data_IF_978104072696
#
_entry.id   IF_978104072696
#
_cell.length_a   1.000
_cell.length_b   1.000
_cell.length_c   1.000
_cell.angle_alpha   90.00
_cell.angle_beta   90.00
_cell.angle_gamma   90.00
#
_symmetry.space_group_name_H-M   'P 1'
#
loop_
_entity.id
_entity.type
_entity.pdbx_description
1 polymer ?
#
# COMPACT_ATOMS: atom_id res chain seq x y z
N UNK A 1 -30.07 -35.37 -21.21
CA UNK A 1 -30.03 -34.14 -20.18
C UNK A 1 -30.02 -34.65 -18.94
N UNK A 2 -29.00 -34.46 -18.26
CA UNK A 2 -28.46 -34.65 -16.61
C UNK A 2 -29.21 -33.51 -15.88
N UNK A 3 -29.96 -34.21 -15.12
CA UNK A 3 -30.56 -33.79 -13.93
C UNK A 3 -29.59 -33.64 -12.79
N UNK A 4 -29.23 -32.49 -12.55
CA UNK A 4 -28.62 -31.42 -11.94
C UNK A 4 -29.09 -32.05 -9.88
N UNK A 5 -28.48 -32.39 -9.72
CA UNK A 5 -28.74 -32.71 -7.86
C UNK A 5 -28.58 -31.43 -7.20
N UNK A 6 -29.36 -31.22 -5.95
CA UNK A 6 -29.32 -30.48 -5.04
C UNK A 6 -27.97 -29.16 -4.73
N UNK A 7 -27.34 -30.12 -5.00
CA UNK A 7 -26.01 -29.47 -4.44
C UNK A 7 -25.20 -29.05 -5.22
N UNK A 8 -25.50 -29.47 -6.54
CA UNK A 8 -24.82 -28.87 -7.97
C UNK A 8 -26.08 -27.35 -8.41
N UNK A 9 -26.64 -27.20 -7.80
CA UNK A 9 -27.85 -26.28 -8.20
C UNK A 9 -27.00 -24.89 -7.26
N UNK A 10 -27.13 -25.88 -6.05
CA UNK A 10 -26.64 -24.56 -5.05
C UNK A 10 -25.35 -23.60 -5.58
N UNK A 11 -24.27 -25.00 -5.82
CA UNK A 11 -22.94 -24.14 -6.16
C UNK A 11 -23.22 -22.99 -7.39
N UNK A 12 -23.88 -24.07 -8.47
CA UNK A 12 -24.17 -23.09 -9.57
C UNK A 12 -24.66 -21.45 -9.27
N UNK A 13 -25.54 -21.46 -8.74
CA UNK A 13 -26.50 -20.44 -7.58
C UNK A 13 -25.01 -19.57 -7.34
N UNK A 14 -24.61 -19.92 -6.52
CA UNK A 14 -23.08 -19.27 -5.56
C UNK A 14 -22.75 -18.84 -6.71
N UNK A 15 -22.12 -19.84 -7.40
CA UNK A 15 -21.22 -19.29 -8.45
C UNK A 15 -21.75 -17.84 -9.24
N UNK A 16 -22.99 -17.96 -9.78
CA UNK A 16 -23.82 -16.97 -10.58
C UNK A 16 -23.68 -15.76 -9.38
N UNK A 17 -24.09 -15.49 -8.04
CA UNK A 17 -24.20 -14.56 -7.70
C UNK A 17 -22.84 -13.88 -7.24
N UNK A 18 -21.45 -14.56 -7.24
CA UNK A 18 -20.55 -14.17 -7.28
C UNK A 18 -20.28 -13.44 -8.03
N UNK A 19 -20.49 -13.68 -9.33
CA UNK A 19 -20.18 -12.98 -10.80
C UNK A 19 -20.80 -12.31 -10.50
N UNK A 20 -22.02 -11.70 -10.53
CA UNK A 20 -23.19 -10.78 -10.08
C UNK A 20 -22.39 -9.91 -9.46
N UNK A 21 -21.88 -10.11 -8.16
CA UNK A 21 -21.23 -9.49 -7.42
C UNK A 21 -20.03 -8.59 -7.77
N UNK A 22 -19.49 -9.11 -8.39
CA UNK A 22 -17.76 -9.09 -8.81
C UNK A 22 -18.23 -7.99 -10.04
N UNK A 23 -19.52 -7.93 -11.14
CA UNK A 23 -19.87 -6.96 -12.01
C UNK A 23 -20.32 -5.70 -11.66
N UNK A 24 -20.92 -5.93 -10.60
CA UNK A 24 -21.46 -4.49 -9.81
C UNK A 24 -20.61 -4.19 -9.03
N UNK A 25 -19.52 -4.39 -8.39
CA UNK A 25 -18.79 -3.91 -7.81
C UNK A 25 -17.33 -3.57 -8.49
N UNK A 26 -17.33 -4.06 -9.78
CA UNK A 26 -16.27 -3.24 -10.94
C UNK A 26 -16.74 -2.38 -11.36
N UNK A 27 -18.54 -2.34 -12.23
CA UNK A 27 -19.12 -0.77 -12.60
C UNK A 27 -19.25 -0.38 -10.99
N UNK A 28 -19.86 -0.43 -9.90
CA UNK A 28 -19.33 1.00 -8.77
C UNK A 28 -18.08 1.64 -8.48
N UNK A 29 -16.64 0.72 -9.56
CA UNK A 29 -15.77 1.82 -9.69
C UNK A 29 -15.60 2.59 -11.02
N UNK A 30 -16.13 1.98 -11.69
CA UNK A 30 -16.30 2.76 -12.70
C UNK A 30 -17.26 4.08 -13.14
N UNK A 31 -18.81 4.09 -12.59
CA UNK A 31 -19.49 5.19 -12.06
C UNK A 31 -18.48 6.35 -10.65
N UNK A 32 -18.10 5.74 -10.37
CA UNK A 32 -17.21 6.45 -9.59
C UNK A 32 -16.38 7.06 -10.34
N UNK A 33 -15.79 6.70 -10.84
CA UNK A 33 -14.68 7.11 -11.54
C UNK A 33 -14.99 8.19 -12.59
N UNK A 34 -15.98 7.76 -13.33
CA UNK A 34 -16.95 9.01 -14.26
C UNK A 34 -17.39 9.68 -13.88
N UNK A 35 -18.34 9.92 -12.69
CA UNK A 35 -18.91 10.90 -11.92
C UNK A 35 -18.07 12.34 -11.71
N UNK A 36 -18.85 12.91 -12.04
CA UNK A 36 -18.67 14.55 -11.75
C UNK A 36 -19.47 14.46 -10.28
N UNK A 37 -18.95 15.17 -9.15
CA UNK A 37 -19.63 15.45 -8.11
C UNK A 37 -19.67 16.85 -7.95
N UNK A 38 -20.72 17.78 -7.07
CA UNK A 38 -20.85 19.05 -6.59
C UNK A 38 -20.18 19.31 -5.38
N UNK A 39 -20.00 17.74 -4.82
CA UNK A 39 -19.20 18.35 -3.41
C UNK A 39 -17.96 18.04 -3.36
N UNK A 40 -16.46 18.34 -2.54
CA UNK A 40 -15.21 18.00 -3.28
C UNK A 40 -14.44 18.60 -1.95
N UNK A 41 -13.56 17.65 -1.76
CA UNK A 41 -12.69 17.54 -1.05
C UNK A 41 -11.58 18.60 -1.41
N UNK A 42 -11.06 19.42 -1.45
CA UNK A 42 -10.30 20.52 -2.30
C UNK A 42 -8.54 20.32 -1.73
N UNK A 43 -8.74 20.13 -0.14
CA UNK A 43 -7.08 19.98 -0.24
C UNK A 43 -7.24 18.98 1.47
N UNK A 44 -6.13 17.87 1.49
CA UNK A 44 -5.52 17.55 2.16
C UNK A 44 -4.85 17.45 2.92
N UNK A 45 -3.69 18.13 4.19
CA UNK A 45 -2.31 18.43 4.32
C UNK A 45 -2.21 17.79 5.85
N UNK A 46 -1.01 17.34 5.78
CA UNK A 46 -0.58 16.67 7.05
C UNK A 46 0.68 16.84 7.58
N UNK A 47 0.75 17.58 8.93
CA UNK A 47 1.91 18.06 9.64
C UNK A 47 2.71 17.05 10.49
N UNK A 48 2.78 17.08 11.76
CA UNK A 48 3.47 16.21 12.58
C UNK A 48 2.46 15.67 13.31
N UNK A 49 1.37 16.02 13.90
CA UNK A 49 0.30 15.90 15.11
C UNK A 49 -0.95 16.24 14.78
N UNK A 50 -0.81 16.74 13.26
CA UNK A 50 -2.42 16.73 12.85
C UNK A 50 -2.51 16.32 11.78
N UNK A 51 -3.66 16.37 11.15
CA UNK A 51 -4.42 16.55 9.45
C UNK A 51 -4.88 17.16 9.49
N UNK A 52 -5.51 18.59 8.29
CA UNK A 52 -5.88 19.36 8.19
C UNK A 52 -6.86 18.90 6.78
N UNK A 53 -8.55 18.64 6.90
CA UNK A 53 -9.08 18.44 5.56
C UNK A 53 -9.75 19.61 5.20
N UNK A 54 -10.03 20.31 4.38
CA UNK A 54 -10.75 21.03 2.95
C UNK A 54 -11.54 20.51 2.37
N UNK A 55 -12.62 21.43 2.33
CA UNK A 55 -13.77 20.32 1.37
C UNK A 55 -14.79 21.62 1.50
N UNK A 56 -16.01 21.64 0.25
CA UNK A 56 -17.46 21.96 0.24
C UNK A 56 -18.11 20.85 -0.08
N UNK A 57 -19.35 21.21 0.23
CA UNK A 57 -20.75 20.63 0.19
C UNK A 57 -21.83 21.57 -0.23
N UNK A 58 -22.71 20.89 -1.04
CA UNK A 58 -23.78 21.60 -1.48
C UNK A 58 -25.14 20.70 -1.56
N UNK A 59 -26.42 20.78 -1.49
CA UNK A 59 -27.70 19.87 -1.44
C UNK A 59 -28.09 19.96 -0.46
N UNK A 60 -29.63 19.18 -0.14
CA UNK A 60 -30.68 19.07 1.02
C UNK A 60 -29.96 17.76 1.91
N UNK A 61 -30.20 17.78 3.34
CA UNK A 61 -29.97 16.76 3.75
C UNK A 61 -28.67 16.68 4.80
N UNK A 62 -28.29 15.76 5.44
CA UNK A 62 -27.54 15.40 6.55
C UNK A 62 -26.15 15.02 5.88
N UNK A 63 -25.14 16.33 5.61
CA UNK A 63 -23.52 15.87 5.24
C UNK A 63 -22.55 15.28 6.39
N UNK A 64 -21.37 14.20 6.18
CA UNK A 64 -20.52 14.72 7.02
C UNK A 64 -18.91 14.27 6.08
N UNK A 65 -17.92 14.36 7.20
CA UNK A 65 -16.20 14.06 6.45
C UNK A 65 -16.63 13.06 6.95
N UNK A 66 -16.52 11.63 5.80
CA UNK A 66 -15.80 10.57 5.89
C UNK A 66 -14.47 10.03 6.27
N UNK A 67 -14.03 9.17 7.05
CA UNK A 67 -12.57 8.89 7.20
C UNK A 67 -12.78 7.30 6.29
N UNK A 68 -11.95 6.91 5.41
CA UNK A 68 -11.78 6.31 5.15
C UNK A 68 -10.33 5.48 5.02
N UNK A 69 -10.03 4.63 5.78
CA UNK A 69 -8.75 4.24 6.50
C UNK A 69 -8.20 3.44 5.68
N UNK A 70 -7.08 3.06 5.23
CA UNK A 70 -6.33 2.22 4.20
C UNK A 70 -7.00 0.49 4.08
N UNK A 71 -7.11 0.34 5.30
CA UNK A 71 -8.25 -1.48 5.47
C UNK A 71 -9.10 -1.06 4.89
N UNK A 72 -10.03 -0.34 4.89
CA UNK A 72 -11.51 0.26 4.30
C UNK A 72 -11.70 0.47 2.90
N UNK A 73 -12.43 -0.83 2.08
CA UNK A 73 -12.78 -0.67 0.96
C UNK A 73 -14.32 0.23 0.66
N UNK A 74 -14.08 1.66 0.39
CA UNK A 74 -15.30 2.29 0.49
C UNK A 74 -16.55 1.65 -0.33
N UNK A 75 -16.32 0.98 -1.56
CA UNK A 75 -17.13 0.42 -2.39
C UNK A 75 -18.23 -0.73 -1.93
N UNK A 76 -17.05 -1.00 -0.37
CA UNK A 76 -17.93 -2.51 0.03
C UNK A 76 -18.65 -1.56 1.49
N UNK A 77 -18.41 -0.83 1.99
CA UNK A 77 -18.74 -0.15 2.94
C UNK A 77 -20.05 0.58 3.08
N UNK A 78 -21.13 -0.10 3.63
CA UNK A 78 -22.47 0.71 3.51
C UNK A 78 -22.31 1.85 4.50
N UNK A 79 -21.69 1.53 5.83
CA UNK A 79 -21.78 2.69 6.87
C UNK A 79 -20.27 3.26 7.13
N UNK A 80 -20.02 4.40 7.31
CA UNK A 80 -18.73 4.95 7.45
C UNK A 80 -18.82 4.98 8.94
N UNK A 81 -17.51 4.75 9.81
CA UNK A 81 -17.29 4.04 10.89
C UNK A 81 -17.39 5.92 11.69
N UNK A 82 -15.96 6.18 10.98
CA UNK A 82 -15.45 7.90 11.34
C UNK A 82 -16.09 8.72 10.92
N UNK A 83 -17.04 9.74 11.28
CA UNK A 83 -17.56 10.78 10.65
C UNK A 83 -17.68 11.96 11.74
N UNK A 84 -17.75 12.98 11.21
CA UNK A 84 -17.44 14.36 11.40
C UNK A 84 -18.63 15.47 11.13
N UNK A 85 -19.42 15.45 11.10
CA UNK A 85 -21.05 16.34 10.81
C UNK A 85 -20.83 17.70 10.39
N UNK A 86 -20.97 17.57 9.19
CA UNK A 86 -20.94 19.30 8.26
C UNK A 86 -21.83 19.94 8.72
N UNK A 87 -21.67 21.51 8.87
CA UNK A 87 -22.83 22.70 9.73
C UNK A 87 -22.73 23.45 8.20
N UNK A 88 -21.56 23.53 7.77
CA UNK A 88 -21.56 24.98 6.82
C UNK A 88 -20.69 24.34 5.42
N UNK A 89 -21.74 25.03 4.23
CA UNK A 89 -21.34 24.39 2.85
C UNK A 89 -19.60 24.42 2.68
N UNK A 90 -18.98 25.40 3.37
CA UNK A 90 -17.49 25.07 3.22
C UNK A 90 -16.88 24.79 4.74
N UNK A 91 -15.82 24.11 4.92
CA UNK A 91 -15.62 23.54 5.66
C UNK A 91 -13.73 23.59 5.77
N UNK A 92 -13.05 23.53 6.96
CA UNK A 92 -11.61 23.22 7.25
C UNK A 92 -11.63 22.66 8.66
N UNK A 93 -11.41 21.23 8.86
CA UNK A 93 -11.47 20.49 9.66
C UNK A 93 -9.91 19.97 10.17
N UNK A 94 -9.55 20.32 11.55
CA UNK A 94 -8.59 19.51 11.82
C UNK A 94 -8.39 18.82 12.99
N UNK A 95 -7.82 17.83 12.64
CA UNK A 95 -7.82 15.95 13.47
C UNK A 95 -6.72 15.70 14.02
N UNK A 96 -6.09 15.09 15.14
CA UNK A 96 -5.30 14.18 15.44
C UNK A 96 -4.61 13.20 14.18
N UNK A 97 -3.30 13.38 14.08
CA UNK A 97 -2.96 12.53 12.69
C UNK A 97 -2.83 11.44 13.10
N UNK A 98 -3.14 10.48 14.50
CA UNK A 98 -2.30 9.75 14.92
C UNK A 98 -3.85 8.82 15.71
N UNK A 99 -4.17 7.60 15.28
CA UNK A 99 -5.62 7.35 16.11
C UNK A 99 -5.34 5.77 16.36
N UNK A 100 -6.41 5.56 17.21
CA UNK A 100 -6.33 4.32 17.85
C UNK A 100 -7.23 3.38 17.57
N UNK A 101 -7.20 1.92 16.36
CA UNK A 101 -7.87 1.12 16.28
C UNK A 101 -8.22 0.04 17.03
N UNK A 102 -8.60 -0.70 17.93
CA UNK A 102 -8.08 -2.13 18.77
C UNK A 102 -7.01 -1.68 19.75
N UNK A 103 -6.03 -2.78 19.27
CA UNK A 103 -4.50 -2.44 19.80
C UNK A 103 -3.70 -1.53 19.06
N UNK A 104 -3.96 -1.03 17.81
CA UNK A 104 -3.45 -0.61 16.41
C UNK A 104 -3.67 1.37 16.76
N UNK A 105 -2.58 1.34 16.65
CA UNK A 105 -2.34 2.79 16.29
C UNK A 105 -1.87 3.47 14.67
N UNK A 106 -2.90 4.03 13.64
CA UNK A 106 -2.76 4.10 12.65
C UNK A 106 -2.75 5.14 12.07
N UNK A 107 -1.55 5.99 11.03
CA UNK A 107 -1.87 7.18 10.63
C UNK A 107 -2.53 7.55 9.66
N UNK A 108 -3.19 8.64 9.99
CA UNK A 108 -4.45 9.42 9.20
C UNK A 108 -3.71 10.08 7.75
N UNK A 109 -2.28 9.94 7.30
CA UNK A 109 -1.28 10.54 6.54
C UNK A 109 -2.17 9.30 5.47
N UNK A 110 -2.54 7.95 5.75
CA UNK A 110 -2.73 6.80 4.68
C UNK A 110 -4.11 6.98 4.53
N UNK A 111 -4.86 7.43 5.05
CA UNK A 111 -6.63 7.49 4.75
C UNK A 111 -6.40 8.48 3.79
N UNK A 112 -8.02 8.40 3.02
CA UNK A 112 -8.63 9.07 2.26
C UNK A 112 -9.62 9.65 2.71
N UNK A 113 -10.35 10.22 2.30
CA UNK A 113 -11.26 11.67 2.93
C UNK A 113 -11.93 11.67 1.78
N UNK A 114 -13.79 11.90 2.05
CA UNK A 114 -15.15 11.58 1.08
C UNK A 114 -15.79 12.77 1.74
N UNK A 115 -16.50 13.34 0.92
CA UNK A 115 -17.91 13.98 1.53
C UNK A 115 -19.02 12.70 1.61
N UNK A 116 -20.00 12.52 2.54
CA UNK A 116 -21.12 11.45 2.31
C UNK A 116 -22.37 12.25 2.76
N UNK A 117 -23.57 11.50 2.46
CA UNK A 117 -24.72 12.08 2.93
C UNK A 117 -25.40 11.00 3.74
N UNK A 118 -26.41 11.45 4.74
CA UNK A 118 -26.48 10.34 5.57
C UNK A 118 -27.69 9.63 5.26
N UNK A 119 -27.48 8.43 5.03
CA UNK A 119 -28.45 7.36 4.64
C UNK A 119 -29.28 6.39 5.92
N UNK A 120 -30.27 5.60 5.51
CA UNK A 120 -31.25 5.16 6.29
C UNK A 120 -29.78 4.09 6.56
N UNK A 121 -29.90 3.20 5.70
CA UNK A 121 -28.97 1.84 5.47
C UNK A 121 -27.49 2.15 5.14
N UNK A 122 -27.28 2.99 4.06
CA UNK A 122 -26.29 3.10 3.43
C UNK A 122 -25.94 4.71 3.29
N UNK A 123 -24.71 5.09 3.71
CA UNK A 123 -24.16 6.08 3.31
C UNK A 123 -23.75 6.43 2.04
N UNK A 124 -24.23 7.55 1.55
CA UNK A 124 -24.54 8.06 0.13
C UNK A 124 -22.99 8.83 0.07
N UNK A 125 -21.91 8.12 -1.10
CA UNK A 125 -20.92 8.75 -1.36
C UNK A 125 -21.00 9.90 -2.35
N UNK A 126 -21.19 11.25 -2.43
CA UNK A 126 -21.44 12.16 -2.39
C UNK A 126 -20.05 13.60 -3.44
N UNK A 127 -18.83 12.98 -2.95
CA UNK A 127 -17.49 13.77 -3.51
C UNK A 127 -16.36 13.01 -4.04
N UNK A 128 -15.71 13.06 -4.53
CA UNK A 128 -14.29 12.01 -4.73
C UNK A 128 -13.49 12.14 -3.49
N UNK A 129 -13.22 10.77 -3.53
CA UNK A 129 -12.28 11.20 -2.08
C UNK A 129 -10.71 11.01 -2.38
N UNK A 130 -10.21 12.12 -1.69
CA UNK A 130 -8.99 12.52 -1.86
C UNK A 130 -7.66 11.84 -0.51
N UNK A 131 -6.60 11.50 -0.98
CA UNK A 131 -5.60 11.00 -0.11
C UNK A 131 -4.80 12.61 0.35
N UNK A 132 -3.96 12.54 1.29
CA UNK A 132 -2.88 13.93 1.73
C UNK A 132 -2.40 14.36 0.70
N UNK A 133 -2.42 15.98 0.41
CA UNK A 133 -1.09 16.34 -0.58
C UNK A 133 0.20 15.56 -0.50
N UNK A 134 0.90 15.11 -1.51
CA UNK A 134 2.10 14.88 -0.93
C UNK A 134 3.00 15.81 -0.97
N UNK A 135 3.01 16.90 -1.52
CA UNK A 135 4.04 18.13 -1.62
C UNK A 135 3.71 18.75 -0.41
N UNK A 136 2.88 18.23 1.00
CA UNK A 136 3.00 18.79 2.42
C UNK A 136 3.86 17.54 3.01
N UNK A 137 4.18 16.67 2.20
CA UNK A 137 4.94 15.69 3.20
C UNK A 137 6.50 16.26 3.55
N UNK A 138 7.04 16.32 4.85
CA UNK A 138 8.11 16.88 4.73
C UNK A 138 9.50 15.41 4.77
N UNK A 139 10.35 15.01 4.24
CA UNK A 139 11.07 14.12 4.27
C UNK A 139 12.10 14.44 5.66
N UNK A 140 12.49 13.99 6.67
CA UNK A 140 13.46 13.88 7.40
C UNK A 140 14.86 14.53 7.09
N UNK A 141 15.07 13.90 5.40
CA UNK A 141 16.24 14.30 5.43
C UNK A 141 15.91 14.52 3.59
N UNK A 142 17.00 15.16 2.80
CA UNK A 142 16.71 15.61 1.50
C UNK A 142 18.57 14.78 1.22
N UNK A 143 18.33 14.03 0.39
CA UNK A 143 19.53 13.29 -0.36
C UNK A 143 19.72 13.70 -1.84
N UNK A 144 20.69 14.08 -2.60
CA UNK A 144 20.83 14.61 -3.67
C UNK A 144 20.59 13.57 -4.62
N UNK A 145 20.06 13.67 -5.60
CA UNK A 145 19.70 12.57 -6.70
C UNK A 145 21.10 11.98 -7.42
N UNK A 146 21.20 11.04 -7.77
CA UNK A 146 22.40 10.42 -8.00
C UNK A 146 22.15 10.36 -9.43
N UNK A 147 23.38 11.17 -10.63
CA UNK A 147 23.55 11.64 -11.68
C UNK A 147 24.16 10.11 -12.38
N UNK A 148 23.09 9.72 -13.72
CA UNK A 148 22.92 8.93 -14.21
C UNK A 148 24.39 8.73 -14.96
N UNK A 149 25.43 8.38 -14.98
CA UNK A 149 27.23 8.52 -15.47
C UNK A 149 26.80 7.56 -17.25
N UNK A 150 25.87 6.70 -16.68
CA UNK A 150 25.88 5.69 -18.40
C UNK A 150 24.46 5.01 -18.42
N UNK A 151 23.97 4.70 -19.80
CA UNK A 151 22.26 3.79 -19.62
C UNK A 151 22.51 2.65 -19.87
N UNK A 152 23.84 2.09 -18.57
CA UNK A 152 24.11 0.72 -18.16
C UNK A 152 22.81 0.65 -17.58
N UNK A 153 22.45 -0.65 -17.15
CA UNK A 153 21.62 -1.31 -15.59
C UNK A 153 21.79 -2.39 -15.33
N UNK A 154 21.78 -2.74 -14.27
CA UNK A 154 21.47 -4.52 -13.87
C UNK A 154 20.26 -4.64 -13.36
N UNK A 155 19.87 -5.44 -13.94
CA UNK A 155 18.55 -6.08 -13.05
C UNK A 155 18.83 -7.32 -12.39
N UNK A 156 18.07 -7.54 -11.21
CA UNK A 156 17.89 -8.43 -10.35
C UNK A 156 19.38 -8.28 -9.27
N UNK A 157 20.44 -7.41 -8.99
CA UNK A 157 21.35 -7.45 -8.32
C UNK A 157 20.91 -8.21 -7.17
N UNK A 158 22.30 -9.01 -6.69
CA UNK A 158 22.62 -10.00 -5.45
C UNK A 158 23.78 -9.90 -5.14
N UNK A 159 23.81 -10.20 -4.00
CA UNK A 159 25.15 -10.12 -3.22
C UNK A 159 25.86 -11.60 -4.04
N UNK A 160 27.44 -11.53 -4.43
CA UNK A 160 27.51 -12.81 -4.79
C UNK A 160 29.17 -12.49 -4.23
N UNK A 161 29.95 -13.40 -4.75
CA UNK A 161 31.67 -13.37 -4.40
C UNK A 161 32.42 -12.57 -5.55
N UNK A 162 31.73 -12.35 -6.33
CA UNK A 162 32.52 -11.17 -7.30
C UNK A 162 31.93 -9.76 -7.62
N UNK A 163 31.04 -9.90 -6.68
CA UNK A 163 30.20 -8.53 -6.33
C UNK A 163 30.81 -6.95 -6.81
N UNK A 164 31.77 -6.91 -6.29
CA UNK A 164 32.66 -5.33 -6.71
C UNK A 164 33.42 -5.41 -7.84
N UNK A 165 33.76 -6.80 -7.87
CA UNK A 165 34.48 -6.82 -9.71
C UNK A 165 33.83 -6.67 -10.77
N UNK A 166 32.38 -7.01 -10.63
CA UNK A 166 31.59 -7.17 -11.53
C UNK A 166 30.61 -5.48 -11.54
N UNK A 167 30.58 -4.76 -10.58
CA UNK A 167 30.13 -3.15 -10.58
C UNK A 167 31.35 -2.69 -11.34
N UNK A 168 32.32 -3.08 -10.76
CA UNK A 168 33.63 -1.62 -11.32
C UNK A 168 34.01 -2.39 -12.82
N UNK A 169 33.78 -3.22 -13.67
CA UNK A 169 34.08 -3.61 -15.01
C UNK A 169 32.79 -3.44 -15.63
N UNK A 170 31.65 -3.73 -15.08
CA UNK A 170 30.66 -3.40 -16.26
C UNK A 170 30.24 -1.62 -16.12
N UNK A 171 30.30 -0.98 -15.61
CA UNK A 171 30.63 0.54 -15.65
C UNK A 171 28.71 0.76 -15.28
N UNK A 172 28.03 0.11 -14.61
CA UNK A 172 26.24 0.46 -14.92
C UNK A 172 26.32 1.28 -13.80
N UNK A 173 25.02 2.49 -14.10
CA UNK A 173 24.69 3.13 -13.39
C UNK A 173 23.70 3.07 -12.78
N UNK A 174 22.90 1.89 -12.93
CA UNK A 174 21.63 1.79 -12.37
C UNK A 174 21.79 0.14 -11.93
N UNK A 175 20.41 0.12 -10.76
CA UNK A 175 20.14 -1.60 -10.70
C UNK A 175 18.85 -1.76 -10.03
N UNK A 176 18.61 -3.14 -9.68
CA UNK A 176 17.36 -3.31 -9.49
C UNK A 176 17.63 -4.47 -8.20
N UNK A 177 17.01 -4.07 -7.34
CA UNK A 177 17.11 -5.49 -5.98
C UNK A 177 15.46 -5.70 -5.82
N UNK A 178 15.47 -7.02 -5.70
CA UNK A 178 14.28 -8.04 -5.22
C UNK A 178 13.99 -7.95 -3.85
N UNK A 179 12.73 -7.06 -3.34
CA UNK A 179 12.90 -7.26 -1.63
C UNK A 179 11.64 -7.88 -1.31
N UNK A 180 12.00 -9.62 -1.14
CA UNK A 180 10.61 -9.93 -1.25
C UNK A 180 10.22 -9.90 0.80
N UNK A 181 9.52 -9.06 0.76
CA UNK A 181 9.19 -8.72 2.44
C UNK A 181 9.17 -9.97 3.25
N UNK A 182 8.14 -10.55 2.80
CA UNK A 182 8.07 -12.03 4.44
C UNK A 182 8.98 -12.72 4.34
N UNK A 183 9.94 -12.94 3.09
CA UNK A 183 11.74 -13.41 3.63
C UNK A 183 12.14 -12.98 4.93
N UNK A 184 11.75 -12.11 5.27
CA UNK A 184 13.28 -11.67 6.52
C UNK A 184 11.91 -10.61 7.62
N UNK A 185 10.74 -10.87 7.52
CA UNK A 185 9.80 -9.87 8.40
C UNK A 185 9.06 -11.20 9.35
N UNK A 186 9.23 -11.05 10.53
CA UNK A 186 8.23 -12.35 11.33
C UNK A 186 7.19 -11.35 12.62
N UNK A 187 6.31 -12.14 12.52
CA UNK A 187 5.29 -11.82 13.55
C UNK A 187 5.42 -11.74 14.87
N UNK A 188 6.83 -12.67 15.57
CA UNK A 188 7.17 -13.51 16.48
C UNK A 188 9.07 -13.64 16.68
N UNK A 189 9.44 -12.97 17.89
CA UNK A 189 10.97 -12.93 17.23
C UNK A 189 11.47 -14.34 17.55
N UNK A 190 12.60 -13.78 16.79
CA UNK A 190 13.28 -14.54 16.42
C UNK A 190 15.04 -14.47 16.63
N UNK A 191 15.81 -15.43 17.43
CA UNK A 191 17.32 -15.04 17.57
C UNK A 191 17.70 -14.04 16.47
N UNK A 192 18.40 -13.25 16.66
CA UNK A 192 19.24 -12.59 15.75
C UNK A 192 17.84 -11.23 15.11
N UNK A 193 16.81 -11.22 15.39
CA UNK A 193 15.72 -9.98 14.67
C UNK A 193 16.05 -8.99 15.19
N UNK A 194 15.98 -8.00 14.28
CA UNK A 194 16.03 -6.37 14.85
C UNK A 194 14.49 -6.14 15.25
N UNK A 195 13.94 -5.97 16.80
CA UNK A 195 13.05 -5.56 16.82
C UNK A 195 12.76 -3.65 16.48
N UNK A 196 11.59 -3.68 15.33
CA UNK A 196 10.84 -2.62 15.39
C UNK A 196 9.52 -2.01 15.94
N UNK A 197 9.22 -1.05 16.36
CA UNK A 197 7.62 -0.82 16.91
C UNK A 197 7.03 0.02 15.60
N UNK A 198 6.38 -0.12 15.32
CA UNK A 198 5.00 0.51 14.49
C UNK A 198 3.83 0.73 15.02
N UNK A 199 3.26 2.08 14.82
CA UNK A 199 1.80 1.79 15.22
C UNK A 199 1.11 1.12 16.66
N UNK A 200 2.50 1.07 17.95
CA UNK A 200 1.79 0.32 18.67
C UNK A 200 2.21 -1.43 19.53
N UNK A 201 2.25 -1.62 18.05
CA UNK A 201 2.84 -3.27 17.86
C UNK A 201 4.52 -3.42 17.18
N UNK A 202 5.06 -4.55 17.80
CA UNK A 202 6.41 -4.94 17.58
C UNK A 202 6.31 -5.84 15.98
N UNK A 203 7.16 -5.76 15.39
CA UNK A 203 7.84 -6.69 14.05
C UNK A 203 9.21 -6.73 14.14
N UNK A 204 9.60 -8.14 13.86
CA UNK A 204 10.82 -8.35 14.01
C UNK A 204 11.28 -9.10 12.26
N UNK A 205 12.53 -8.39 12.30
CA UNK A 205 13.26 -8.17 10.79
C UNK A 205 15.08 -9.17 11.31
N UNK A 206 14.94 -10.23 10.62
CA UNK A 206 15.74 -11.03 10.11
C UNK A 206 17.11 -10.23 9.90
N UNK A 207 17.83 -9.80 11.08
CA UNK A 207 19.61 -8.70 10.50
C UNK A 207 20.11 -9.51 9.39
N UNK A 208 20.38 -10.79 10.14
CA UNK A 208 21.64 -11.96 8.61
C UNK A 208 20.89 -11.74 7.60
N UNK A 209 20.01 -11.75 7.14
CA UNK A 209 19.32 -11.83 5.88
C UNK A 209 19.39 -10.32 5.00
N UNK A 210 18.76 -9.80 6.06
CA UNK A 210 19.32 -8.15 5.52
C UNK A 210 20.90 -7.89 5.33
N UNK A 211 21.34 -7.96 6.13
CA UNK A 211 23.11 -7.92 5.85
C UNK A 211 23.26 -8.37 4.73
N UNK A 212 23.25 -9.50 4.83
CA UNK A 212 23.77 -10.37 3.60
C UNK A 212 22.74 -10.72 2.17
N UNK A 213 22.13 -9.78 2.00
CA UNK A 213 20.94 -9.69 0.92
C UNK A 213 20.94 -8.37 0.47
N UNK A 214 20.98 -7.48 1.26
CA UNK A 214 20.64 -6.10 0.74
C UNK A 214 21.68 -4.88 1.61
N UNK A 215 22.24 -4.93 2.69
CA UNK A 215 23.19 -3.72 3.19
C UNK A 215 24.16 -3.94 2.47
N UNK A 216 24.88 -5.03 2.11
CA UNK A 216 26.45 -5.18 1.58
C UNK A 216 26.15 -4.75 0.01
N UNK A 217 24.83 -5.38 -0.73
CA UNK A 217 25.11 -4.75 -1.98
C UNK A 217 24.91 -2.98 -2.26
N UNK A 218 23.91 -2.42 -1.01
CA UNK A 218 23.32 -1.30 -1.55
C UNK A 218 24.95 -0.56 -1.21
N UNK A 219 25.46 -0.72 0.03
CA UNK A 219 26.91 0.18 0.08
C UNK A 219 27.88 -0.04 -0.99
N UNK A 220 28.30 -1.13 -1.51
CA UNK A 220 28.56 -1.13 -2.43
C UNK A 220 28.23 -0.35 -3.66
N UNK A 221 26.75 -0.53 -4.40
CA UNK A 221 26.14 0.40 -4.85
C UNK A 221 26.13 1.68 -4.70
N UNK A 222 26.30 2.51 -3.83
CA UNK A 222 26.16 3.70 -3.34
C UNK A 222 27.28 4.36 -3.16
N UNK A 223 28.46 3.44 -2.47
CA UNK A 223 30.13 3.98 -2.78
C UNK A 223 30.81 4.45 -4.07
N UNK A 224 29.52 3.91 -5.06
CA UNK A 224 30.37 3.75 -6.48
C UNK A 224 29.20 4.80 -7.37
N UNK A 225 28.26 5.08 -6.04
CA UNK A 225 27.41 6.12 -7.22
C UNK A 225 25.81 5.28 -7.87
N UNK A 226 25.84 4.31 -7.71
CA UNK A 226 24.66 3.49 -8.72
C UNK A 226 23.57 3.55 -8.34
N UNK A 227 22.95 4.09 -8.71
CA UNK A 227 21.55 4.49 -8.25
C UNK A 227 20.48 3.03 -8.22
N UNK A 228 19.72 2.51 -6.56
CA UNK A 228 19.29 1.60 -6.97
C UNK A 228 17.68 1.32 -6.96
N UNK A 229 17.33 1.07 -7.40
CA UNK A 229 15.35 0.45 -7.55
C UNK A 229 14.99 -0.95 -6.75
N UNK A 230 14.51 -0.53 -5.81
CA UNK A 230 13.71 -1.88 -4.85
C UNK A 230 12.81 -1.98 -5.45
N UNK A 231 12.24 -3.81 -5.64
CA UNK A 231 10.96 -3.92 -5.92
C UNK A 231 10.40 -4.53 -5.14
N UNK A 232 9.42 -4.19 -4.62
CA UNK A 232 8.70 -5.03 -3.07
C UNK A 232 8.13 -6.26 -3.88
N UNK A 233 8.24 -7.43 -3.46
CA UNK A 233 7.22 -8.30 -3.05
C UNK A 233 6.79 -8.94 -1.92
N UNK A 234 5.84 -9.69 -1.92
CA UNK A 234 5.18 -10.33 -1.20
C UNK A 234 5.02 -11.99 -1.28
N UNK A 235 5.99 -12.75 -1.07
CA UNK A 235 5.68 -14.17 -0.79
C UNK A 235 4.78 -14.86 0.30
N UNK A 236 3.64 -15.57 -0.18
CA UNK A 236 2.59 -15.99 0.48
C UNK A 236 3.06 -16.77 1.63
N UNK A 237 4.42 -16.78 2.21
CA UNK A 237 5.16 -18.05 2.80
C UNK A 237 4.93 -17.47 4.02
N UNK A 238 5.58 -18.10 5.32
CA UNK A 238 5.88 -17.69 6.72
C UNK A 238 4.70 -17.01 7.39
N UNK A 239 4.75 -16.74 8.87
CA UNK A 239 4.15 -15.76 9.37
C UNK A 239 3.69 -14.68 8.54
N UNK A 240 4.48 -13.84 8.83
CA UNK A 240 4.44 -12.55 8.08
C UNK A 240 3.82 -12.98 6.58
N UNK A 241 4.28 -13.44 5.82
CA UNK A 241 3.39 -14.16 4.16
C UNK A 241 2.05 -14.54 4.17
N UNK A 242 1.67 -15.23 5.49
CA UNK A 242 0.55 -15.51 5.20
C UNK A 242 -0.69 -14.62 5.70
N UNK A 243 -0.19 -13.37 6.26
CA UNK A 243 -1.02 -12.25 6.89
C UNK A 243 -1.29 -11.50 5.95
N UNK A 244 -0.17 -10.99 5.19
CA UNK A 244 0.38 -10.36 4.01
C UNK A 244 -0.30 -10.69 2.89
N UNK A 245 -0.56 -12.03 3.10
CA UNK A 245 -1.55 -12.46 1.49
C UNK A 245 -2.83 -12.30 1.40
N UNK A 246 -2.95 -11.74 -0.09
CA UNK A 246 -4.03 -11.11 -0.08
C UNK A 246 -5.12 -12.71 0.10
N UNK A 247 -6.43 -11.48 0.41
CA UNK A 247 -7.41 -13.15 0.71
C UNK A 247 -7.96 -13.96 -0.36
N UNK A 248 -7.94 -13.38 -1.59
CA UNK A 248 -8.04 -14.05 -2.56
C UNK A 248 -7.07 -14.43 -3.61
N UNK A 249 -5.75 -14.60 -2.89
CA UNK A 249 -4.70 -15.17 -3.35
C UNK A 249 -5.04 -16.90 -3.70
N UNK A 250 -4.19 -17.15 -5.06
CA UNK A 250 -5.56 -18.36 -5.41
C UNK A 250 -3.65 -19.68 -5.37
N UNK A 251 -2.87 -19.55 -4.85
CA UNK A 251 -1.41 -20.60 -4.93
C UNK A 251 -0.73 -20.48 -6.12
N UNK A 252 -1.47 -19.83 -7.31
CA UNK A 252 -0.59 -19.98 -8.99
C UNK A 252 0.72 -19.60 -8.87
N UNK A 253 0.91 -18.14 -8.29
CA UNK A 253 2.15 -17.39 -8.44
C UNK A 253 2.98 -17.10 -7.19
N UNK A 254 4.05 -16.33 -7.64
CA UNK A 254 5.02 -16.64 -6.37
C UNK A 254 5.53 -16.01 -5.73
N UNK A 255 4.06 -14.89 -6.02
CA UNK A 255 3.81 -13.20 -5.00
C UNK A 255 2.17 -12.95 -5.51
N UNK A 256 2.15 -12.18 -3.79
CA UNK A 256 0.60 -11.97 -4.12
C UNK A 256 0.79 -10.50 -3.65
N UNK A 257 -0.53 -9.96 -4.11
CA UNK A 257 -1.02 -8.60 -3.47
C UNK A 257 -1.36 -8.39 -2.49
N UNK A 258 -0.59 -7.18 -1.60
CA UNK A 258 -0.99 -7.26 -0.23
C UNK A 258 -2.10 -7.30 0.30
N UNK A 259 -2.59 -8.01 1.51
CA UNK A 259 -3.72 -7.95 1.88
C UNK A 259 -3.69 -6.47 2.95
N UNK A 260 -5.14 -5.82 1.70
CA UNK A 260 -5.15 -4.27 2.63
C UNK A 260 -6.75 -4.65 3.63
N UNK A 261 -7.30 -5.73 3.68
CA UNK A 261 -8.52 -6.03 3.87
C UNK A 261 -9.02 -5.91 5.72
N UNK A 262 -7.99 -5.77 6.27
CA UNK A 262 -7.68 -6.14 7.93
C UNK A 262 -6.77 -5.05 8.51
N UNK A 263 -7.17 -4.64 9.95
CA UNK A 263 -6.28 -3.39 10.33
C UNK A 263 -4.81 -4.36 10.41
N UNK A 264 -4.72 -5.26 10.82
CA UNK A 264 -3.49 -5.97 11.43
C UNK A 264 -2.75 -6.51 10.21
N UNK A 265 -3.16 -6.73 9.60
CA UNK A 265 -2.49 -6.77 7.85
C UNK A 265 -2.02 -5.88 6.93
N UNK A 266 -2.71 -4.57 7.57
CA UNK A 266 -2.17 -3.21 6.27
C UNK A 266 -1.28 -3.01 7.59
N UNK A 267 -1.58 -2.78 9.05
CA UNK A 267 -0.72 -2.38 9.51
C UNK A 267 0.68 -3.03 9.70
N UNK A 268 0.77 -4.08 9.39
CA UNK A 268 2.28 -5.11 9.24
C UNK A 268 2.57 -4.65 7.62
N UNK A 269 2.06 -4.42 6.92
CA UNK A 269 2.40 -3.91 5.47
C UNK A 269 3.20 -2.45 5.70
N UNK A 270 2.44 -1.65 6.67
CA UNK A 270 2.84 -0.21 6.69
C UNK A 270 4.20 -0.31 7.41
N UNK A 271 4.38 -1.08 8.64
CA UNK A 271 5.30 -1.42 9.61
C UNK A 271 6.53 -1.84 8.54
N UNK A 272 6.16 -2.70 7.20
CA UNK A 272 7.34 -3.20 6.36
C UNK A 272 7.69 -2.34 5.55
N UNK A 273 7.15 -0.91 5.07
CA UNK A 273 7.56 -0.19 4.35
C UNK A 273 8.46 1.31 5.43
N UNK A 274 7.36 1.03 6.50
CA UNK A 274 8.85 2.32 7.41
C UNK A 274 9.82 1.69 7.67
N UNK A 275 9.95 0.40 7.89
CA UNK A 275 10.88 -0.10 8.39
C UNK A 275 12.07 -0.16 7.38
N UNK A 276 11.93 -0.43 6.06
CA UNK A 276 12.51 -0.44 4.93
C UNK A 276 13.19 1.07 4.16
N UNK A 277 12.17 1.85 4.41
CA UNK A 277 12.29 3.30 4.11
C UNK A 277 13.43 3.84 5.41
N UNK A 278 13.21 3.76 6.37
CA UNK A 278 13.68 4.39 7.14
C UNK A 278 15.33 3.85 7.56
N UNK A 279 15.77 2.14 7.04
CA UNK A 279 16.90 1.85 6.99
C UNK A 279 18.03 2.24 5.54
N UNK A 280 16.64 2.42 4.43
CA UNK A 280 17.43 2.30 3.44
C UNK A 280 17.43 3.47 2.33
N UNK A 281 16.77 4.73 3.34
CA UNK A 281 17.30 6.63 3.20
C UNK A 281 18.63 6.60 3.55
N UNK A 282 19.52 6.35 4.25
CA UNK A 282 20.90 6.37 4.80
C UNK A 282 21.61 6.40 3.10
N UNK A 283 22.03 7.46 3.05
CA UNK A 283 23.15 7.77 1.60
C UNK A 283 24.52 6.67 1.19
N UNK A 284 24.46 6.19 2.38
CA UNK A 284 25.59 5.18 2.22
C UNK A 284 25.08 3.39 1.98
N UNK A 285 23.75 3.58 1.52
CA UNK A 285 22.78 2.63 1.92
C UNK A 285 21.84 2.74 0.89
N UNK A 286 21.86 3.18 0.04
CA UNK A 286 20.55 4.11 -0.24
C UNK A 286 19.71 2.64 -0.96
N UNK A 287 18.63 2.44 -1.35
CA UNK A 287 17.66 2.55 -2.29
C UNK A 287 17.10 3.66 -2.95
N UNK A 288 17.00 3.93 -3.94
CA UNK A 288 16.96 5.79 -4.22
C UNK A 288 15.48 6.03 -5.08
N UNK A 289 14.77 4.14 -5.39
CA UNK A 289 13.78 4.34 -6.12
C UNK A 289 12.61 3.02 -5.71
N UNK A 290 12.15 3.53 -5.84
CA UNK A 290 10.90 2.21 -5.59
C UNK A 290 9.93 1.58 -6.21
N UNK A 291 9.68 0.43 -6.66
CA UNK A 291 9.13 -0.39 -8.10
C UNK A 291 7.75 -1.07 -6.81
N UNK A 292 6.71 -0.91 -7.06
CA UNK A 292 5.67 -1.41 -6.18
C UNK A 292 5.35 -2.40 -6.89
N UNK A 293 5.59 -3.81 -6.37
CA UNK A 293 5.43 -4.92 -6.89
C UNK A 293 6.17 -5.14 -8.20
N UNK A 294 5.82 -6.31 -9.04
CA UNK A 294 6.37 -6.83 -10.25
C UNK A 294 5.43 -7.33 -10.86
N UNK A 295 5.55 -6.64 -12.73
CA UNK A 295 4.70 -7.56 -13.78
C UNK A 295 3.67 -7.46 -13.10
N UNK A 296 2.63 -6.05 -12.81
CA UNK A 296 1.47 -6.31 -12.07
C UNK A 296 0.47 -6.42 -13.54
N UNK A 297 0.99 -6.27 -14.77
CA UNK A 297 -0.07 -6.50 -15.84
C UNK A 297 -0.08 -8.02 -16.16
N UNK A 298 0.42 -8.91 -15.30
CA UNK A 298 0.34 -10.31 -15.58
C UNK A 298 0.01 -10.66 -14.17
N UNK A 299 -0.85 -10.08 -13.47
CA UNK A 299 -1.15 -9.82 -12.12
C UNK A 299 -1.15 -11.22 -11.17
N UNK A 300 -2.18 -12.63 -12.91
CA UNK A 300 -2.76 -13.66 -12.32
C UNK A 300 -1.31 -14.97 -12.18
N UNK A 301 -0.53 -14.15 -12.92
CA UNK A 301 0.63 -15.05 -12.83
C UNK A 301 2.23 -14.97 -11.74
N UNK A 302 2.13 -13.56 -11.09
CA UNK A 302 3.12 -12.71 -10.58
C UNK A 302 2.36 -12.05 -9.52
N UNK A 303 2.04 -11.17 -9.23
CA UNK A 303 1.20 -10.33 -8.55
C UNK A 303 -0.31 -11.06 -8.03
N UNK A 304 -0.59 -11.62 -7.78
CA UNK A 304 -1.43 -12.45 -7.73
C UNK A 304 -2.46 -12.32 -6.60
N UNK A 305 -3.77 -11.62 -6.67
CA UNK A 305 -4.68 -11.08 -6.22
C UNK A 305 -6.34 -12.10 -6.66
N UNK A 306 -6.27 -13.35 -6.93
CA UNK A 306 -7.03 -14.26 -7.68
C UNK A 306 -7.52 -13.50 -9.18
N UNK A 307 -8.37 -14.03 -9.95
CA UNK A 307 -8.70 -13.73 -10.98
C UNK A 307 -9.60 -12.59 -10.91
N UNK A 308 -9.58 -10.89 -11.63
CA UNK A 308 -9.90 -10.14 -10.80
C UNK A 308 -10.60 -9.29 -12.08
N UNK A 309 -11.24 -8.02 -12.06
CA UNK A 309 -11.45 -7.32 -12.93
C UNK A 309 -10.12 -5.94 -13.10
N UNK A 310 -10.20 -5.49 -14.02
CA UNK A 310 -8.88 -4.89 -14.28
C UNK A 310 -8.86 -3.03 -13.20
N UNK A 311 -10.07 -3.21 -12.88
CA UNK A 311 -10.97 -2.00 -12.32
C UNK A 311 -10.85 -2.12 -10.79
N UNK A 312 -11.11 -3.47 -10.17
CA UNK A 312 -11.06 -4.18 -9.12
C UNK A 312 -9.21 -4.08 -8.62
N UNK A 313 -8.89 -4.92 -9.81
CA UNK A 313 -7.16 -5.03 -9.61
C UNK A 313 -6.22 -3.83 -9.38
N UNK A 314 -6.53 -2.88 -10.30
CA UNK A 314 -5.82 -1.36 -9.97
C UNK A 314 -6.31 -0.58 -8.47
N UNK A 315 -7.57 -0.66 -8.08
CA UNK A 315 -7.74 -0.47 -6.99
C UNK A 315 -7.07 -0.77 -6.14
N UNK A 316 -6.68 -1.78 -5.96
CA UNK A 316 -5.97 -2.27 -4.59
C UNK A 316 -4.51 -2.23 -5.09
N UNK A 317 -4.26 -2.35 -6.00
CA UNK A 317 -2.73 -1.68 -6.38
C UNK A 317 -2.06 -0.29 -6.16
N UNK A 318 -3.03 0.83 -6.66
CA UNK A 318 -3.37 2.25 -6.31
C UNK A 318 -3.59 2.25 -4.99
N UNK A 319 -3.91 1.57 -4.45
CA UNK A 319 -4.03 1.78 -2.59
C UNK A 319 -2.58 0.96 -2.19
N UNK A 320 -1.63 0.47 -2.56
CA UNK A 320 -0.49 -0.29 -2.34
C UNK A 320 0.20 1.09 -2.67
N UNK A 321 0.33 1.30 -3.89
CA UNK A 321 0.89 2.48 -4.13
C UNK A 321 1.13 3.73 -3.58
N UNK A 322 -0.27 4.00 -2.74
CA UNK A 322 -0.24 5.14 -2.06
C UNK A 322 0.40 5.12 -0.73
N UNK A 323 0.31 3.83 -0.31
CA UNK A 323 0.39 3.71 1.25
C UNK A 323 2.31 3.91 1.02
N UNK A 324 2.77 3.14 -0.26
CA UNK A 324 4.41 3.01 -0.02
C UNK A 324 4.66 4.47 -0.23
N UNK A 325 4.32 5.08 -1.49
CA UNK A 325 4.33 6.53 -1.68
C UNK A 325 4.45 7.44 -0.45
N UNK A 326 3.66 7.39 -0.17
CA UNK A 326 3.42 8.31 1.66
C UNK A 326 4.22 8.13 2.96
N UNK A 327 4.57 6.55 2.97
CA UNK A 327 5.82 6.39 3.98
C UNK A 327 7.10 6.55 3.31
N UNK A 328 7.52 6.49 2.32
CA UNK A 328 8.36 6.52 2.01
C UNK A 328 8.80 8.01 1.75
N UNK A 329 8.46 8.64 1.21
CA UNK A 329 8.21 10.39 1.23
C UNK A 329 8.61 10.79 2.71
N UNK A 330 8.34 10.18 3.73
CA UNK A 330 8.91 10.62 5.41
C UNK A 330 10.15 10.73 5.60
N UNK A 331 10.75 9.75 4.96
CA UNK A 331 12.42 9.82 4.82
C UNK A 331 13.10 10.31 3.67
N UNK A 332 12.96 10.57 2.71
CA UNK A 332 13.73 11.23 1.64
C UNK A 332 12.26 11.38 0.19
#
# INVERSE_FOLDING_TARGET
LRVMNDEEKKEEEEEKNEALNKEKYEQGIKDYLSKEYACHITDVTVGETSVTIQGDYTGEGTFFLGEIPPFVDMFKTEKIEFKIPLSENSFSIQLDRYVTVGDFKYDRLLSKWAVFKEGADVDELVSHARYANVDAIHAKQSVEAVPLKSKKGLGGLINHGLLTHDLDELGISSATINIPISNFMHLSEQPGDILYTYGGKTYYFNEQYLISSFDVVLQQTSQRGISVAGILLIAPSGDAGELLKHPDYNGVAPYTMPNMTTVESTQCYAAALDFLAQRYSDPDMRIAHWIIHNEVDGGIHWTNMGDKPIATFMDTYLRSMRMCYNIVHQYD
#
